data_IF_513667479519
#
_entry.id   IF_513667479519
#
_cell.length_a   1.000
_cell.length_b   1.000
_cell.length_c   1.000
_cell.angle_alpha   90.00
_cell.angle_beta   90.00
_cell.angle_gamma   90.00
#
_symmetry.space_group_name_H-M   'P 1'
#
loop_
_entity.id
_entity.type
_entity.pdbx_description
1 polymer ?
#
# COMPACT_ATOMS: atom_id res chain seq x y z
N UNK A 1 -11.70 28.60 14.67
CA UNK A 1 -12.08 28.38 13.08
C UNK A 1 -10.92 27.61 13.07
N UNK A 2 -10.75 25.98 13.14
CA UNK A 2 -10.07 24.87 12.91
C UNK A 2 -9.31 24.71 11.52
N UNK A 3 -8.18 24.93 10.98
CA UNK A 3 -7.75 24.69 10.06
C UNK A 3 -8.43 22.89 9.34
N UNK A 4 -8.58 22.35 10.17
CA UNK A 4 -8.86 20.73 9.71
C UNK A 4 -10.52 21.30 9.10
N UNK A 5 -10.85 21.74 9.65
CA UNK A 5 -12.68 21.85 9.16
C UNK A 5 -12.84 22.30 7.67
N UNK A 6 -11.86 23.17 7.58
CA UNK A 6 -11.78 23.78 6.07
C UNK A 6 -10.97 22.86 5.04
N UNK A 7 -10.25 21.99 5.64
CA UNK A 7 -9.67 21.29 4.63
C UNK A 7 -10.75 20.20 4.43
N UNK A 8 -11.24 19.33 5.23
CA UNK A 8 -12.52 18.61 5.15
C UNK A 8 -13.81 19.12 4.04
N UNK A 9 -13.92 20.52 4.38
CA UNK A 9 -14.69 21.48 3.58
C UNK A 9 -14.40 20.89 2.44
N UNK A 10 -13.18 21.45 1.27
CA UNK A 10 -12.32 21.37 0.60
C UNK A 10 -12.60 19.94 -0.14
N UNK A 11 -12.01 19.10 1.04
CA UNK A 11 -11.77 17.40 0.42
C UNK A 11 -13.09 16.97 -0.19
N UNK A 12 -14.23 17.61 0.10
CA UNK A 12 -15.76 17.24 -0.07
C UNK A 12 -16.00 17.88 -1.31
N UNK A 13 -15.69 18.95 -1.54
CA UNK A 13 -16.14 19.78 -2.34
C UNK A 13 -15.47 19.66 -3.95
N UNK A 14 -14.18 18.80 -3.58
CA UNK A 14 -13.32 18.46 -4.58
C UNK A 14 -13.07 17.33 -5.58
N UNK A 15 -13.94 17.27 -6.55
CA UNK A 15 -14.43 16.33 -7.17
C UNK A 15 -13.12 15.52 -7.81
N UNK A 16 -12.21 15.77 -7.87
CA UNK A 16 -11.00 14.98 -8.20
C UNK A 16 -10.92 13.48 -7.91
N UNK A 17 -10.70 12.80 -8.71
CA UNK A 17 -11.06 11.79 -8.76
C UNK A 17 -9.60 10.46 -8.24
N UNK A 18 -8.90 11.32 -7.63
CA UNK A 18 -7.64 10.17 -7.17
C UNK A 18 -7.87 9.67 -5.70
N UNK A 19 -7.23 8.57 -5.87
CA UNK A 19 -7.80 7.61 -4.60
C UNK A 19 -6.23 7.23 -3.96
N UNK A 20 -5.15 7.59 -4.86
CA UNK A 20 -3.30 7.55 -4.38
C UNK A 20 -3.40 7.79 -2.80
N UNK A 21 -2.03 7.71 -2.09
CA UNK A 21 -1.92 8.23 -1.01
C UNK A 21 -1.13 9.43 -1.26
N UNK A 22 -0.72 10.18 -2.15
CA UNK A 22 0.17 11.16 -2.13
C UNK A 22 -0.54 12.09 -2.33
N UNK A 23 -1.63 12.34 -3.08
CA UNK A 23 -2.08 13.05 -3.79
C UNK A 23 -3.94 13.21 -4.29
N UNK A 24 -4.80 11.58 -3.07
CA UNK A 24 -5.89 11.28 -3.24
C UNK A 24 -6.51 11.08 -1.92
N UNK A 25 -7.42 10.33 -1.84
CA UNK A 25 -8.19 10.07 -0.79
C UNK A 25 -7.52 9.29 0.48
N UNK A 26 -6.75 8.62 0.12
CA UNK A 26 -6.01 7.55 1.08
C UNK A 26 -4.72 8.77 1.68
N UNK A 27 -4.47 9.68 1.21
CA UNK A 27 -3.25 10.40 2.39
C UNK A 27 -4.51 11.27 2.73
N UNK A 28 -5.72 11.92 2.40
CA UNK A 28 -6.21 12.50 3.25
C UNK A 28 -6.37 11.92 4.28
N UNK A 29 -7.09 10.60 3.99
CA UNK A 29 -7.63 10.08 5.33
C UNK A 29 -6.36 9.73 6.20
N UNK A 30 -5.34 9.48 5.50
CA UNK A 30 -4.32 9.04 6.13
C UNK A 30 -4.03 10.16 7.69
N UNK A 31 -3.80 11.17 6.81
CA UNK A 31 -3.42 12.50 7.74
C UNK A 31 -4.68 12.61 8.72
N UNK A 32 -5.57 12.95 8.40
CA UNK A 32 -6.96 12.58 9.73
C UNK A 32 -6.39 11.68 10.84
N UNK A 33 -6.28 10.80 10.29
CA UNK A 33 -5.52 9.32 10.72
C UNK A 33 -5.00 9.81 11.96
N UNK A 34 -3.70 10.25 11.52
CA UNK A 34 -2.62 10.57 12.56
C UNK A 34 -2.42 12.45 13.05
N UNK A 35 -3.25 13.01 12.30
CA UNK A 35 -3.05 14.64 13.04
C UNK A 35 -4.40 15.30 13.47
N UNK A 36 -5.33 14.13 13.46
CA UNK A 36 -7.08 14.81 13.84
C UNK A 36 -7.31 14.54 14.97
N UNK A 37 -7.91 15.27 16.15
CA UNK A 37 -8.55 14.85 17.15
C UNK A 37 -10.03 14.09 17.10
N UNK A 38 -9.84 13.20 17.27
CA UNK A 38 -10.89 12.26 17.31
C UNK A 38 -12.29 13.08 17.37
N UNK A 39 -13.34 13.37 16.64
CA UNK A 39 -14.86 14.05 16.97
C UNK A 39 -16.04 13.20 15.59
N UNK A 40 -17.01 13.31 15.98
CA UNK A 40 -18.05 12.71 14.79
C UNK A 40 -17.75 13.57 13.41
N UNK A 41 -17.49 14.34 13.21
CA UNK A 41 -17.25 14.93 11.63
C UNK A 41 -15.94 14.31 11.29
N UNK A 42 -14.40 14.13 11.67
CA UNK A 42 -13.33 13.40 11.63
C UNK A 42 -14.08 11.77 11.20
N UNK A 43 -14.80 10.98 11.77
CA UNK A 43 -15.33 10.04 11.84
C UNK A 43 -16.14 9.67 10.44
N UNK A 44 -17.16 10.90 10.32
CA UNK A 44 -18.07 11.22 9.31
C UNK A 44 -16.98 11.09 7.60
N UNK A 45 -15.63 11.97 7.37
CA UNK A 45 -15.40 12.01 6.76
C UNK A 45 -14.74 11.14 6.71
N UNK A 46 -13.73 9.99 7.62
CA UNK A 46 -12.97 8.85 7.26
C UNK A 46 -14.18 7.84 6.51
N UNK A 47 -15.13 7.59 6.87
CA UNK A 47 -15.89 6.72 6.37
C UNK A 47 -16.65 7.17 5.33
N UNK A 48 -16.63 8.31 5.00
CA UNK A 48 -16.91 8.44 3.26
C UNK A 48 -15.85 8.37 2.73
N UNK A 49 -14.96 8.42 2.65
CA UNK A 49 -13.58 8.50 1.88
C UNK A 49 -13.23 7.07 1.94
N UNK A 50 -13.49 5.91 2.70
CA UNK A 50 -13.19 4.49 2.65
C UNK A 50 -14.51 3.96 1.91
N UNK A 51 -15.82 4.56 2.04
CA UNK A 51 -16.93 4.03 0.90
C UNK A 51 -16.44 4.74 -0.49
N UNK A 52 -15.84 5.76 -0.45
CA UNK A 52 -15.09 5.92 -2.59
C UNK A 52 -14.23 4.66 -2.81
N UNK A 53 -13.39 4.13 -1.51
CA UNK A 53 -12.26 3.56 -2.41
C UNK A 53 -13.08 1.75 -2.04
N UNK A 54 -13.78 1.24 -1.04
CA UNK A 54 -14.38 0.27 -0.97
C UNK A 54 -15.41 -0.34 -2.91
N UNK A 55 -15.26 0.56 -3.24
CA UNK A 55 -16.38 0.18 -4.56
C UNK A 55 -15.39 -0.25 -5.67
N UNK A 56 -16.17 -1.50 -6.19
CA UNK A 56 -15.19 -2.28 -7.37
C UNK A 56 -15.09 -1.83 -8.14
N UNK A 57 -15.91 -0.68 -8.80
CA UNK A 57 -15.54 -0.10 -10.05
C UNK A 57 -14.22 0.66 -9.63
N UNK A 58 -14.20 1.32 -8.45
CA UNK A 58 -13.03 2.04 -8.66
C UNK A 58 -11.67 0.78 -8.75
N UNK A 59 -11.78 -0.10 -7.80
CA UNK A 59 -10.32 -0.80 -8.44
C UNK A 59 -10.20 -1.70 -9.63
N UNK A 60 -10.82 -1.77 -10.66
CA UNK A 60 -11.46 -2.34 -12.08
C UNK A 60 -10.34 -1.26 -12.75
N UNK A 61 -10.85 -0.06 -12.75
CA UNK A 61 -10.24 0.84 -13.85
C UNK A 61 -9.31 1.73 -12.79
N UNK A 62 -8.88 1.42 -12.08
CA UNK A 62 -7.60 2.10 -11.39
C UNK A 62 -5.73 1.68 -12.71
N UNK A 63 -5.41 2.82 -13.02
CA UNK A 63 -4.23 2.72 -13.89
C UNK A 63 -3.45 2.59 -13.23
N UNK A 64 -2.98 3.59 -11.81
CA UNK A 64 -2.02 3.69 -10.91
C UNK A 64 -1.74 2.35 -10.25
N UNK A 65 -0.35 2.36 -10.46
CA UNK A 65 0.44 1.13 -9.26
C UNK A 65 1.46 1.75 -8.54
N UNK A 66 1.29 0.85 -7.16
CA UNK A 66 2.63 1.01 -6.41
C UNK A 66 2.15 2.05 -5.07
N UNK A 67 2.98 2.49 -4.29
CA UNK A 67 2.59 3.13 -2.62
C UNK A 67 2.39 4.31 -3.46
N UNK A 68 2.32 4.96 -3.95
CA UNK A 68 2.13 6.58 -3.68
C UNK A 68 0.97 6.77 -4.85
N UNK A 69 0.49 6.24 -5.61
CA UNK A 69 -0.56 6.16 -6.23
C UNK A 69 -1.01 5.37 -6.52
N UNK A 70 -0.86 3.96 -6.02
CA UNK A 70 -1.42 2.50 -6.68
C UNK A 70 -2.33 1.88 -5.71
N UNK A 71 -2.55 0.88 -5.77
CA UNK A 71 -3.64 -0.25 -5.07
C UNK A 71 -2.61 -0.36 -3.37
N UNK A 72 -1.61 -0.59 -3.49
CA UNK A 72 -1.00 -0.47 -2.55
C UNK A 72 -0.77 1.35 -1.75
N UNK A 73 -0.74 2.02 -1.55
CA UNK A 73 -1.47 2.98 -1.20
C UNK A 73 -2.27 2.98 -0.53
N UNK A 74 -3.25 2.38 -1.23
CA UNK A 74 -4.60 2.85 -0.92
C UNK A 74 -5.26 1.44 0.31
N UNK A 75 -4.59 0.03 0.02
CA UNK A 75 -4.11 -0.81 0.72
C UNK A 75 -3.66 -0.43 2.06
N UNK A 76 -2.50 0.21 2.12
CA UNK A 76 -1.92 1.33 3.59
C UNK A 76 -2.74 1.90 4.32
N UNK A 77 -3.18 2.84 3.54
CA UNK A 77 -4.56 3.71 4.21
C UNK A 77 -5.91 2.91 5.08
N UNK A 78 -6.35 2.02 4.33
CA UNK A 78 -7.37 0.67 4.49
C UNK A 78 -7.21 0.41 5.83
N UNK A 79 -5.87 -0.26 5.66
CA UNK A 79 -5.33 -1.13 6.76
C UNK A 79 -4.66 -0.25 7.89
N UNK A 80 -4.56 1.35 8.34
CA UNK A 80 -4.09 2.37 8.84
C UNK A 80 -5.93 2.50 9.63
N UNK A 81 -6.59 2.62 9.17
CA UNK A 81 -8.19 2.78 9.32
C UNK A 81 -8.52 1.52 10.01
N UNK A 82 -8.16 0.14 9.57
CA UNK A 82 -8.53 -1.04 10.04
C UNK A 82 -7.78 -0.33 12.11
N UNK A 83 -6.95 -0.48 11.68
CA UNK A 83 -6.17 -0.44 12.75
C UNK A 83 -6.97 0.37 13.92
N UNK A 84 -7.52 1.92 13.18
CA UNK A 84 -7.57 3.03 14.13
C UNK A 84 -9.18 2.72 15.03
N UNK A 85 -10.04 1.67 13.74
CA UNK A 85 -11.20 1.46 14.48
C UNK A 85 -10.70 -0.42 15.27
N UNK A 86 -9.75 -0.68 15.40
CA UNK A 86 -9.82 -1.64 15.52
C UNK A 86 -10.52 -3.05 15.45
N UNK A 87 -10.32 -3.33 14.51
CA UNK A 87 -11.57 -4.00 13.32
C UNK A 87 -10.48 -4.54 12.14
N UNK A 88 -10.83 -5.79 11.70
CA UNK A 88 -10.87 -6.65 10.38
C UNK A 88 -12.16 -7.25 9.70
N UNK A 89 -12.52 -6.07 9.68
CA UNK A 89 -13.78 -5.80 8.83
C UNK A 89 -13.20 -6.37 7.03
N UNK A 90 -12.00 -5.27 7.17
CA UNK A 90 -11.47 -4.99 5.28
C UNK A 90 -10.59 -5.86 4.86
N UNK A 91 -9.35 -6.67 5.65
CA UNK A 91 -8.60 -7.85 5.29
C UNK A 91 -8.80 -7.87 3.94
N UNK A 92 -9.92 -8.49 3.66
CA UNK A 92 -10.12 -9.07 2.24
C UNK A 92 -9.92 -8.00 1.04
N UNK A 93 -11.00 -6.67 1.41
CA UNK A 93 -10.23 -5.74 0.25
C UNK A 93 -9.44 -4.76 0.20
N UNK A 94 -8.24 -4.90 1.18
CA UNK A 94 -7.05 -4.20 1.50
C UNK A 94 -6.49 -5.45 0.44
N UNK A 95 -6.60 -7.07 1.01
CA UNK A 95 -5.88 -7.64 0.36
C UNK A 95 -6.25 -7.51 -1.72
N UNK A 96 -7.18 -7.58 -1.64
CA UNK A 96 -8.06 -7.26 -3.25
C UNK A 96 -6.94 -6.24 -3.87
N UNK A 97 -6.55 -4.84 -2.99
CA UNK A 97 -6.17 -3.28 -3.89
C UNK A 97 -4.28 -4.20 -3.94
N UNK A 98 -3.83 -4.73 -2.82
CA UNK A 98 -2.67 -5.13 -2.87
C UNK A 98 -2.29 -6.16 -4.27
N UNK A 99 -3.40 -7.20 -4.34
CA UNK A 99 -3.38 -7.91 -5.29
C UNK A 99 -3.47 -7.45 -6.73
N UNK A 100 -4.37 -6.43 -7.26
CA UNK A 100 -4.50 -5.30 -8.00
C UNK A 100 -3.14 -5.13 -8.72
N UNK A 101 -2.55 -4.50 -7.98
CA UNK A 101 -0.77 -4.08 -7.88
C UNK A 101 0.04 -5.38 -8.31
N UNK A 102 -0.15 -6.35 -7.73
CA UNK A 102 0.97 -7.64 -7.86
C UNK A 102 0.62 -8.35 -9.31
N UNK A 103 -0.97 -8.36 -9.75
CA UNK A 103 -1.10 -9.07 -10.94
C UNK A 103 -0.93 -7.97 -12.17
N UNK A 104 -1.27 -7.01 -11.74
CA UNK A 104 -0.32 -5.96 -13.15
C UNK A 104 1.17 -5.92 -13.15
N UNK A 105 1.89 -6.52 -12.32
CA UNK A 105 3.35 -6.72 -12.61
C UNK A 105 4.20 -6.99 -13.59
N UNK A 106 5.10 -6.60 -13.95
CA UNK A 106 5.83 -7.10 -15.53
C UNK A 106 6.74 -8.61 -14.79
N UNK A 107 5.97 -9.49 -15.31
CA UNK A 107 7.07 -10.95 -15.70
C UNK A 107 7.40 -11.64 -17.14
N UNK A 108 8.57 -12.23 -16.36
CA UNK A 108 9.13 -13.16 -17.21
C UNK A 108 8.83 -14.00 -18.10
N UNK A 109 9.25 -14.52 -19.06
CA UNK A 109 8.87 -16.05 -19.80
C UNK A 109 8.28 -17.03 -18.73
N UNK A 110 8.75 -17.07 -17.92
CA UNK A 110 8.46 -18.34 -16.75
C UNK A 110 7.51 -17.77 -15.82
N UNK A 111 6.74 -16.96 -16.20
CA UNK A 111 5.77 -16.35 -14.91
C UNK A 111 6.19 -15.56 -13.83
N UNK A 112 7.62 -15.74 -13.47
CA UNK A 112 8.09 -15.02 -12.64
C UNK A 112 7.87 -13.51 -12.17
N UNK A 113 8.17 -12.85 -11.44
CA UNK A 113 7.71 -11.62 -10.96
C UNK A 113 9.15 -10.90 -11.05
N UNK A 114 9.41 -9.89 -12.04
CA UNK A 114 10.27 -8.98 -12.81
C UNK A 114 10.10 -7.96 -11.57
N UNK A 115 8.85 -7.24 -12.15
CA UNK A 115 9.21 -6.15 -10.96
C UNK A 115 7.67 -5.12 -10.96
N UNK A 116 7.60 -4.44 -10.50
CA UNK A 116 6.35 -3.39 -10.60
C UNK A 116 6.29 -1.96 -11.25
N UNK A 117 5.60 -2.37 -12.85
CA UNK A 117 5.43 -0.67 -13.30
C UNK A 117 4.92 0.47 -11.98
N UNK A 118 5.03 1.67 -12.61
CA UNK A 118 4.09 2.83 -12.41
C UNK A 118 2.59 2.97 -12.54
N UNK A 119 2.15 2.16 -13.56
CA UNK A 119 0.85 1.96 -14.23
C UNK A 119 1.04 0.79 -15.33
N UNK A 120 -0.25 0.91 -14.89
CA UNK A 120 -1.01 -0.31 -16.48
C UNK A 120 -0.35 -0.23 -17.57
N UNK A 121 -0.02 -1.75 -18.11
CA UNK A 121 0.43 -1.93 -19.51
C UNK A 121 1.93 -1.21 -19.59
N UNK A 122 2.41 -0.61 -18.69
CA UNK A 122 3.92 -0.03 -18.78
C UNK A 122 4.88 -1.19 -18.66
N UNK A 123 6.02 -1.24 -19.39
CA UNK A 123 7.09 -2.35 -19.31
C UNK A 123 8.13 -1.94 -18.92
N UNK A 124 7.87 -0.66 -17.65
CA UNK A 124 9.24 -0.62 -17.16
C UNK A 124 9.07 -0.62 -15.82
N UNK A 125 9.71 -1.72 -14.72
CA UNK A 125 9.38 -1.28 -13.62
C UNK A 125 10.74 -0.84 -13.10
N UNK A 126 9.98 -0.56 -12.06
CA UNK A 126 10.65 0.53 -10.79
C UNK A 126 11.26 -0.37 -9.23
N UNK A 127 12.07 0.00 -8.88
CA UNK A 127 12.16 -0.91 -7.76
C UNK A 127 11.92 -0.26 -6.60
N UNK A 128 11.91 1.24 -6.56
CA UNK A 128 11.28 2.12 -5.58
C UNK A 128 10.22 2.25 -4.81
N UNK A 129 10.31 2.45 -3.83
CA UNK A 129 9.37 2.94 -2.49
C UNK A 129 8.01 3.66 -3.04
N UNK A 130 8.00 4.68 -3.80
CA UNK A 130 6.71 5.30 -4.35
C UNK A 130 6.48 5.03 -5.35
N UNK A 131 6.92 4.30 -6.55
CA UNK A 131 6.31 3.32 -7.32
C UNK A 131 7.44 2.51 -8.01
N UNK A 132 6.87 1.48 -7.34
CA UNK A 132 7.67 -0.18 -7.43
C UNK A 132 7.32 -0.87 -6.46
N UNK A 133 8.40 -2.05 -6.89
CA UNK A 133 8.38 -3.25 -6.22
C UNK A 133 8.36 -2.76 -4.79
N UNK A 134 9.29 -2.07 -4.20
CA UNK A 134 9.98 -1.86 -2.74
C UNK A 134 8.20 -1.21 -1.83
N UNK A 135 7.44 -0.42 -2.46
CA UNK A 135 6.45 0.06 -2.19
C UNK A 135 5.31 -0.96 -1.89
N UNK A 136 5.06 -2.16 -3.37
CA UNK A 136 3.80 -2.99 -2.45
C UNK A 136 4.35 -4.01 -1.58
N UNK A 137 6.05 -4.41 -1.84
CA UNK A 137 6.78 -5.04 -0.50
C UNK A 137 6.37 -4.61 0.70
N UNK A 138 6.36 -3.38 0.72
CA UNK A 138 6.08 -2.95 2.54
C UNK A 138 4.49 -3.29 1.93
N UNK A 139 3.36 -2.73 1.61
CA UNK A 139 2.37 -3.02 1.75
C UNK A 139 1.58 -4.66 2.14
N UNK A 140 2.81 -5.22 1.68
CA UNK A 140 2.68 -6.79 1.78
C UNK A 140 3.22 -7.24 3.59
N UNK A 141 3.71 -6.89 3.49
CA UNK A 141 4.74 -7.13 5.10
C UNK A 141 3.79 -6.52 5.88
N UNK A 142 3.12 -4.99 5.86
CA UNK A 142 2.04 -4.71 6.89
C UNK A 142 0.44 -5.70 6.87
N UNK A 143 0.69 -5.18 6.43
CA UNK A 143 -1.22 -6.99 6.17
C UNK A 143 -0.36 -8.63 6.78
N UNK A 144 0.96 -8.87 6.22
CA UNK A 144 1.59 -10.21 6.48
C UNK A 144 1.53 -9.63 8.45
N UNK A 145 1.77 -8.98 9.18
CA UNK A 145 2.07 -8.99 10.28
C UNK A 145 0.50 -8.93 11.04
N UNK A 146 -0.17 -7.56 10.71
CA UNK A 146 -1.38 -7.26 10.79
C UNK A 146 -2.75 -8.40 10.43
N UNK A 147 -2.92 -8.89 9.92
CA UNK A 147 -3.48 -9.86 9.24
C UNK A 147 -2.98 -11.54 9.26
N UNK A 148 -3.37 -12.26 10.32
CA UNK A 148 -2.74 -13.64 10.27
C UNK A 148 -3.29 -14.58 9.49
N UNK A 149 -4.79 -14.60 9.40
CA UNK A 149 -5.05 -14.44 8.14
C UNK A 149 -4.73 -15.06 7.00
N UNK A 150 -4.31 -14.05 6.00
CA UNK A 150 -3.65 -13.87 4.95
C UNK A 150 -2.41 -14.37 4.73
N UNK A 151 -1.49 -14.84 6.21
CA UNK A 151 -0.38 -14.86 6.02
C UNK A 151 -0.12 -16.17 4.60
N UNK A 152 -0.52 -16.67 5.11
CA UNK A 152 -0.69 -18.30 4.14
C UNK A 152 -0.92 -18.06 2.33
N UNK A 153 -1.77 -16.99 2.27
CA UNK A 153 -1.61 -16.63 0.85
C UNK A 153 0.00 -15.30 0.35
N UNK A 154 -0.03 -14.53 1.11
CA UNK A 154 0.89 -14.01 1.03
C UNK A 154 2.46 -14.01 1.17
N UNK A 155 2.79 -15.22 1.51
CA UNK A 155 3.92 -15.50 1.95
C UNK A 155 4.74 -15.76 0.35
N UNK A 156 4.35 -16.31 -0.28
CA UNK A 156 5.50 -16.62 -2.00
C UNK A 156 5.54 -15.23 -2.75
N UNK A 157 4.14 -14.56 -2.45
CA UNK A 157 4.68 -13.39 -3.01
C UNK A 157 5.48 -12.11 -2.84
N UNK A 158 5.20 -12.12 -1.45
CA UNK A 158 6.09 -11.58 -0.69
C UNK A 158 7.85 -12.15 -1.12
N UNK A 159 8.38 -13.20 -0.98
CA UNK A 159 9.64 -14.01 -1.48
C UNK A 159 9.65 -13.34 -3.11
N UNK A 160 8.77 -13.51 -3.90
CA UNK A 160 8.76 -13.15 -5.12
C UNK A 160 9.32 -11.35 -5.29
N UNK A 161 8.70 -10.87 -4.85
CA UNK A 161 8.76 -9.36 -4.60
C UNK A 161 10.34 -9.21 -4.02
N UNK A 162 10.54 -9.99 -2.87
CA UNK A 162 11.67 -9.70 -2.25
C UNK A 162 12.97 -10.34 -3.00
N UNK A 163 12.87 -11.11 -3.97
CA UNK A 163 14.18 -11.67 -4.75
C UNK A 163 14.03 -10.39 -6.06
N UNK A 164 13.10 -9.85 -6.36
CA UNK A 164 13.64 -9.01 -7.47
C UNK A 164 14.11 -7.39 -7.27
N UNK A 165 14.35 -7.51 -5.89
CA UNK A 165 14.61 -6.01 -5.39
C UNK A 165 16.27 -6.52 -5.12
N UNK A 166 16.70 -7.76 -4.87
CA UNK A 166 18.11 -8.35 -5.26
C UNK A 166 19.10 -7.61 -6.57
N UNK A 167 18.68 -6.49 -6.89
CA UNK A 167 19.62 -5.91 -7.82
C UNK A 167 20.74 -5.01 -7.99
N UNK A 168 21.69 -5.82 -8.53
CA UNK A 168 23.11 -4.72 -8.81
C UNK A 168 23.04 -3.16 -8.44
N UNK A 169 22.74 -2.55 -8.36
CA UNK A 169 22.25 -0.99 -8.79
C UNK A 169 21.12 -0.47 -8.38
N UNK A 170 21.59 0.81 -7.89
CA UNK A 170 20.61 1.67 -7.87
C UNK A 170 21.54 3.29 -7.79
N UNK A 171 21.36 4.49 -8.67
CA UNK A 171 21.97 5.56 -8.65
C UNK A 171 21.78 6.63 -7.58
N UNK A 172 20.72 6.14 -6.88
CA UNK A 172 20.82 7.48 -5.43
C UNK A 172 19.91 6.65 -4.24
N UNK A 173 20.33 7.61 -3.36
CA UNK A 173 20.57 7.20 -2.14
C UNK A 173 19.66 7.39 -0.95
N UNK A 174 18.15 8.46 -2.07
CA UNK A 174 16.95 8.71 -1.24
C UNK A 174 16.31 7.77 -0.44
N UNK A 175 15.17 8.03 0.23
CA UNK A 175 14.50 7.01 0.59
C UNK A 175 13.26 6.82 -0.61
N UNK A 176 13.10 7.86 -0.64
CA UNK A 176 11.55 7.90 -1.81
C UNK A 176 11.94 7.09 -3.15
N UNK A 177 13.01 7.23 -3.79
CA UNK A 177 13.41 7.01 -5.44
C UNK A 177 14.76 6.65 -5.18
N UNK A 178 15.16 5.63 -4.03
CA UNK A 178 16.35 5.48 -4.17
C UNK A 178 16.82 3.90 -3.39
N UNK A 179 18.30 3.67 -2.91
CA UNK A 179 18.59 2.64 -2.40
C UNK A 179 17.45 2.21 -0.98
N UNK A 180 18.29 3.32 -0.45
CA UNK A 180 17.64 3.36 1.48
C UNK A 180 16.44 2.73 1.71
N UNK A 181 14.93 3.35 0.80
CA UNK A 181 13.61 2.76 0.55
C UNK A 181 13.48 1.47 0.49
N UNK A 182 14.72 0.55 -0.23
CA UNK A 182 14.74 -0.39 -0.79
C UNK A 182 15.61 -1.41 -0.07
N UNK A 183 16.91 -0.90 0.72
CA UNK A 183 17.41 -1.66 1.91
C UNK A 183 16.46 -1.66 3.11
N UNK A 184 15.36 -0.50 3.95
CA UNK A 184 14.77 -0.40 4.82
C UNK A 184 13.43 -1.30 4.62
N UNK A 185 12.83 -1.47 3.61
CA UNK A 185 12.01 -2.68 3.11
C UNK A 185 12.89 -3.90 2.99
N UNK A 186 13.97 -3.82 2.60
CA UNK A 186 14.23 -5.50 2.63
C UNK A 186 14.68 -6.03 3.96
N UNK A 187 15.10 -5.16 5.04
CA UNK A 187 15.51 -5.12 6.87
C UNK A 187 13.83 -5.72 6.84
N UNK A 188 12.99 -4.76 6.97
CA UNK A 188 11.37 -5.44 7.31
C UNK A 188 11.16 -6.89 7.08
N UNK A 189 11.23 -7.13 5.60
CA UNK A 189 11.03 -8.57 4.81
C UNK A 189 12.42 -9.68 5.86
N UNK A 190 13.27 -9.21 6.07
CA UNK A 190 13.96 -10.03 7.02
C UNK A 190 13.86 -10.53 8.37
N UNK A 191 13.38 -9.28 8.96
CA UNK A 191 12.74 -9.29 10.21
C UNK A 191 11.51 -10.33 10.50
N UNK A 192 10.45 -10.32 9.44
CA UNK A 192 9.37 -11.28 9.28
C UNK A 192 9.28 -12.61 8.84
N UNK A 193 10.60 -12.67 7.89
CA UNK A 193 11.00 -14.27 8.28
C UNK A 193 11.98 -15.01 9.39
N UNK A 194 12.34 -14.16 10.53
CA UNK A 194 13.23 -14.42 11.29
C UNK A 194 11.86 -14.50 11.86
N UNK A 195 11.21 -13.97 12.35
CA UNK A 195 10.08 -14.32 13.36
C UNK A 195 9.06 -15.54 12.63
N UNK A 196 9.04 -15.97 11.85
CA UNK A 196 8.02 -16.82 11.27
C UNK A 196 9.32 -18.24 11.81
N UNK A 197 10.48 -18.17 11.66
CA UNK A 197 11.04 -19.48 12.18
C UNK A 197 11.20 -19.48 13.52
N UNK A 198 11.08 -18.17 14.83
CA UNK A 198 10.80 -18.96 15.62
C UNK A 198 9.58 -19.27 16.39
N UNK A 199 8.09 -19.01 15.72
CA UNK A 199 7.31 -19.32 15.79
C UNK A 199 7.30 -20.98 16.00
N UNK A 200 7.57 -21.85 15.21
CA UNK A 200 7.91 -22.85 14.76
C UNK A 200 8.65 -24.03 15.54
N UNK A 201 9.31 -23.14 16.55
CA UNK A 201 10.34 -23.88 17.01
C UNK A 201 9.58 -24.16 18.90
N UNK A 202 8.32 -23.81 19.40
CA UNK A 202 8.01 -23.88 20.01
C UNK A 202 6.57 -24.77 19.47
#
# INVERSE_FOLDING_TARGET
>A
MSITNDLIKYIIQFKNRNFGLFDGYAGVGLSLINNSKKSQKVENTLSFLVTKLLNEKTLVNYDYLGLAQGGAGIAYFLLRYEQHLKSHKYDNIIYKWLLHDFDLAIRDNDNKFVGLPSKRNSTIAYPYLVYGTAGLLRGFLEIYDYCPNLQSKLKNKIKEMAASLDLPYTAYYGYFFGITGIIDTLIEFDKALLEYQVTRAI
#
